data_IF_307847025237
#
_entry.id   IF_307847025237
#
_cell.length_a   1.000
_cell.length_b   1.000
_cell.length_c   1.000
_cell.angle_alpha   90.00
_cell.angle_beta   90.00
_cell.angle_gamma   90.00
#
_symmetry.space_group_name_H-M   'P 1'
#
loop_
_entity.id
_entity.type
_entity.pdbx_description
1 polymer ?
#
# COMPACT_ATOMS: atom_id res chain seq x y z
N UNK A 1 -10.02 -11.64 27.74
CA UNK A 1 -11.16 -10.68 28.18
C UNK A 1 -10.64 -9.36 27.75
N UNK A 2 -9.46 -9.23 28.78
CA UNK A 2 -9.22 -7.83 29.39
C UNK A 2 -8.10 -6.66 27.82
N UNK A 3 -7.54 -7.39 27.34
CA UNK A 3 -6.71 -7.01 26.62
C UNK A 3 -7.72 -6.55 24.86
N UNK A 4 -9.06 -7.21 25.09
CA UNK A 4 -9.74 -6.89 23.73
C UNK A 4 -10.74 -5.24 24.09
N UNK A 5 -10.90 -5.37 25.61
CA UNK A 5 -11.05 -4.05 26.13
C UNK A 5 -10.46 -2.35 26.30
N UNK A 6 -9.05 -3.14 26.24
CA UNK A 6 -8.14 -1.53 26.07
C UNK A 6 -8.40 -1.11 24.43
N UNK A 7 -8.21 -2.37 23.38
CA UNK A 7 -8.48 -2.06 21.98
C UNK A 7 -9.42 -1.01 21.68
N UNK A 8 -10.81 -1.52 21.85
CA UNK A 8 -12.23 -0.86 22.31
C UNK A 8 -11.58 0.85 22.49
N UNK A 9 -11.09 0.52 23.91
CA UNK A 9 -11.08 2.17 24.27
C UNK A 9 -10.04 3.11 23.74
N UNK A 10 -9.37 2.44 23.09
CA UNK A 10 -8.30 2.88 22.44
C UNK A 10 -9.10 3.21 20.76
N UNK A 11 -9.73 2.69 20.72
CA UNK A 11 -10.73 3.51 19.52
C UNK A 11 -11.88 4.40 19.46
N UNK A 12 -12.30 4.09 21.31
CA UNK A 12 -13.53 5.12 21.56
C UNK A 12 -12.57 6.58 21.78
N UNK A 13 -11.39 6.47 22.34
CA UNK A 13 -10.40 7.72 22.67
C UNK A 13 -10.19 8.90 21.48
N UNK A 14 -9.93 8.05 20.56
CA UNK A 14 -9.72 8.60 18.85
C UNK A 14 -11.38 9.43 18.18
N UNK A 15 -12.10 9.59 19.01
CA UNK A 15 -13.31 9.78 18.82
C UNK A 15 -13.74 10.96 19.27
N UNK A 16 -13.55 11.87 19.69
CA UNK A 16 -13.30 13.30 20.48
C UNK A 16 -12.64 14.08 19.45
N UNK A 17 -13.09 14.47 18.95
CA UNK A 17 -12.59 16.10 18.56
C UNK A 17 -11.58 16.36 17.20
N UNK A 18 -11.96 15.01 17.08
CA UNK A 18 -10.73 15.08 15.68
C UNK A 18 -11.67 15.16 14.17
N UNK A 19 -11.81 15.46 12.89
CA UNK A 19 -11.91 15.16 12.07
C UNK A 19 -11.71 14.47 11.10
N UNK A 20 -12.13 13.01 11.74
CA UNK A 20 -12.01 11.44 11.23
C UNK A 20 -12.54 11.38 10.00
N UNK A 21 -12.39 10.58 9.38
CA UNK A 21 -12.72 10.42 8.00
C UNK A 21 -13.09 8.83 7.60
N UNK A 22 -13.98 8.05 7.52
CA UNK A 22 -13.61 6.85 6.64
C UNK A 22 -14.07 6.45 5.37
N UNK A 23 -13.36 6.41 4.49
CA UNK A 23 -13.05 5.94 3.51
C UNK A 23 -13.24 4.74 2.93
N UNK A 24 -14.12 4.17 1.94
CA UNK A 24 -14.75 3.11 1.14
C UNK A 24 -14.74 3.52 -0.49
N UNK A 25 -13.44 2.66 -1.08
CA UNK A 25 -13.16 2.84 -2.62
C UNK A 25 -13.66 1.02 -3.08
N UNK A 26 -14.21 0.90 -4.13
CA UNK A 26 -14.38 -0.19 -4.91
C UNK A 26 -13.91 0.04 -6.56
N UNK A 27 -12.73 -0.40 -7.01
CA UNK A 27 -12.64 -0.46 -8.19
C UNK A 27 -12.45 -1.47 -9.27
N UNK A 28 -13.14 -1.20 -10.50
CA UNK A 28 -13.16 -2.84 -11.12
C UNK A 28 -12.37 -1.75 -12.56
N UNK A 29 -11.25 -3.07 -13.23
CA UNK A 29 -10.14 -2.11 -14.55
C UNK A 29 -9.74 -3.64 -14.76
N UNK A 30 -9.10 -3.25 -16.09
CA UNK A 30 -9.18 -4.85 -17.20
C UNK A 30 -7.77 -4.89 -17.10
N UNK A 31 -7.02 -4.92 -15.96
CA UNK A 31 -5.91 -5.18 -15.84
C UNK A 31 -5.10 -4.21 -14.27
N UNK A 32 -4.29 -4.65 -13.67
CA UNK A 32 -3.65 -4.29 -12.56
C UNK A 32 -1.95 -3.87 -12.78
N UNK A 33 -2.03 -2.88 -12.61
CA UNK A 33 -0.46 -2.09 -12.60
C UNK A 33 0.11 -1.75 -11.28
N UNK A 34 1.50 -2.30 -11.35
CA UNK A 34 1.88 -1.64 -10.68
C UNK A 34 3.55 -1.09 -10.71
N UNK A 35 3.80 0.06 -10.34
CA UNK A 35 5.72 0.64 -10.94
C UNK A 35 5.57 0.13 -12.52
N UNK A 36 4.39 0.90 -12.99
CA UNK A 36 4.79 0.34 -14.70
C UNK A 36 4.83 -1.45 -14.98
N UNK A 37 4.73 -2.53 -14.07
CA UNK A 37 4.88 -3.29 -14.24
C UNK A 37 2.98 -3.74 -14.33
N UNK A 38 2.65 -4.98 -15.21
CA UNK A 38 1.58 -5.84 -15.29
C UNK A 38 1.74 -6.92 -14.02
N UNK A 39 0.58 -6.85 -12.91
CA UNK A 39 0.91 -7.74 -11.58
C UNK A 39 -0.29 -8.79 -12.34
N UNK A 40 -1.05 -8.20 -12.36
CA UNK A 40 -2.40 -8.77 -13.29
C UNK A 40 -3.16 -8.70 -14.05
N UNK A 41 -3.66 -9.32 -15.28
CA UNK A 41 -4.33 -9.17 -16.34
C UNK A 41 -5.72 -9.23 -16.37
N UNK A 42 -6.64 -9.32 -17.44
CA UNK A 42 -8.17 -9.33 -16.93
C UNK A 42 -9.28 -8.60 -16.35
N UNK A 43 -10.11 -9.28 -15.89
CA UNK A 43 -11.31 -8.28 -15.07
C UNK A 43 -10.30 -8.33 -13.51
N UNK A 44 -9.84 -7.30 -12.99
CA UNK A 44 -9.36 -6.98 -11.56
C UNK A 44 -10.59 -5.90 -10.94
N UNK A 45 -10.77 -6.47 -9.74
CA UNK A 45 -11.27 -6.06 -8.61
C UNK A 45 -10.60 -5.73 -7.32
N UNK A 46 -10.16 -4.18 -7.41
CA UNK A 46 -9.81 -3.24 -6.27
C UNK A 46 -10.43 -2.81 -5.05
N UNK A 47 -9.96 -2.97 -3.73
CA UNK A 47 -10.75 -2.26 -2.62
C UNK A 47 -10.03 -1.33 -1.64
N UNK A 48 -10.42 -0.39 -1.23
CA UNK A 48 -9.67 0.08 0.10
C UNK A 48 -10.49 0.92 1.13
N UNK A 49 -10.13 0.22 1.88
CA UNK A 49 -10.84 0.83 3.68
C UNK A 49 -9.66 1.19 3.59
N UNK A 50 -10.20 2.93 4.07
CA UNK A 50 -9.22 3.67 5.00
C UNK A 50 -9.84 4.67 5.75
N UNK A 51 -9.14 5.36 7.06
CA UNK A 51 -9.37 5.91 8.62
C UNK A 51 -8.72 6.69 7.82
N UNK A 52 -8.95 8.39 7.60
CA UNK A 52 -7.60 9.24 7.77
C UNK A 52 -8.29 10.36 9.05
N UNK A 53 -7.04 11.12 10.14
CA UNK A 53 -7.23 11.44 11.40
C UNK A 53 -6.33 12.53 11.41
N UNK A 54 -6.36 13.10 11.79
CA UNK A 54 -4.94 14.53 12.49
C UNK A 54 -5.15 15.33 11.53
N UNK A 55 -6.34 16.12 10.92
CA UNK A 55 -6.54 16.87 9.79
C UNK A 55 -5.87 16.53 8.96
N UNK A 56 -6.00 15.05 7.93
CA UNK A 56 -5.41 14.93 7.21
C UNK A 56 -3.82 14.17 7.05
N UNK A 57 -3.25 14.62 7.94
CA UNK A 57 -2.39 14.32 8.10
C UNK A 57 -2.10 12.72 8.32
N UNK A 58 -3.02 11.84 8.92
CA UNK A 58 -2.28 10.34 9.07
C UNK A 58 -3.62 9.93 8.32
N UNK A 59 -3.02 8.58 7.61
CA UNK A 59 -4.27 7.96 7.10
C UNK A 59 -3.53 6.08 7.06
N UNK A 60 -4.54 5.36 7.65
CA UNK A 60 -4.13 4.21 7.94
C UNK A 60 -5.18 3.24 7.08
N UNK A 61 -4.99 2.09 6.66
CA UNK A 61 -5.76 1.62 5.57
C UNK A 61 -5.59 0.23 5.52
N UNK A 62 -6.21 -0.43 4.73
CA UNK A 62 -6.71 -1.62 4.05
C UNK A 62 -6.83 -1.61 2.75
N UNK A 63 -6.51 -2.39 1.70
CA UNK A 63 -6.59 -2.81 0.42
C UNK A 63 -6.48 -3.89 0.21
N UNK A 64 -7.04 -4.87 -0.40
CA UNK A 64 -7.39 -5.97 -1.21
C UNK A 64 -7.65 -5.57 -2.83
N UNK A 65 -6.68 -6.71 -3.82
CA UNK A 65 -7.21 -6.66 -4.60
C UNK A 65 -7.36 -8.58 -5.45
N UNK A 66 -8.54 -9.00 -6.70
CA UNK A 66 -8.57 -10.16 -6.94
C UNK A 66 -8.60 -9.88 -8.25
N UNK A 67 -8.79 -10.86 -9.32
CA UNK A 67 -9.04 -10.83 -10.75
C UNK A 67 -10.03 -12.02 -10.93
N UNK A 68 -11.04 -12.00 -11.63
CA UNK A 68 -11.88 -12.84 -12.07
C UNK A 68 -11.84 -14.40 -11.86
N UNK A 69 -10.45 -14.42 -12.31
CA UNK A 69 -9.78 -15.64 -12.53
C UNK A 69 -9.45 -16.20 -11.15
N UNK A 70 -9.29 -15.69 -10.19
CA UNK A 70 -8.56 -15.89 -8.58
C UNK A 70 -7.17 -16.38 -9.08
N UNK A 71 -6.69 -16.11 -10.15
CA UNK A 71 -5.51 -16.12 -9.92
C UNK A 71 -4.46 -15.19 -9.31
N UNK A 72 -4.70 -14.15 -9.15
CA UNK A 72 -4.34 -12.63 -8.21
C UNK A 72 -5.07 -12.96 -7.15
N UNK A 73 -4.07 -12.72 -6.08
CA UNK A 73 -5.10 -12.43 -4.63
C UNK A 73 -3.72 -11.78 -4.30
N UNK A 74 -4.29 -10.15 -3.37
CA UNK A 74 -3.80 -9.32 -2.51
C UNK A 74 -4.69 -9.09 -1.61
N UNK A 75 -3.49 -8.75 -0.13
CA UNK A 75 -4.44 -8.02 0.93
C UNK A 75 -3.24 -6.95 1.67
N UNK A 76 -3.20 -5.35 1.49
CA UNK A 76 -2.62 -4.84 2.08
C UNK A 76 -2.74 -4.25 2.89
N UNK A 77 -2.07 -3.33 4.68
CA UNK A 77 -2.17 -2.71 5.49
C UNK A 77 -0.97 -1.54 4.81
N UNK A 78 -1.63 -0.36 5.66
CA UNK A 78 -1.05 1.00 5.09
C UNK A 78 -0.84 1.95 5.86
N UNK A 79 0.04 2.68 5.72
CA UNK A 79 0.00 4.13 6.53
C UNK A 79 0.62 4.79 6.13
N UNK A 80 0.01 5.85 5.71
CA UNK A 80 0.02 7.59 4.93
C UNK A 80 0.53 8.58 6.16
N UNK A 81 1.35 9.23 6.13
CA UNK A 81 1.97 10.37 6.81
C UNK A 81 1.68 11.40 5.90
N UNK A 82 1.51 13.08 6.44
CA UNK A 82 1.54 13.92 5.67
C UNK A 82 2.20 15.08 5.96
N UNK A 83 2.92 16.06 5.41
CA UNK A 83 3.42 17.45 6.26
C UNK A 83 3.86 18.38 5.46
N UNK A 84 3.56 18.99 5.52
CA UNK A 84 3.76 20.08 4.26
C UNK A 84 3.58 19.11 3.09
N UNK A 85 4.80 19.44 2.20
CA UNK A 85 4.81 19.09 0.83
C UNK A 85 5.25 17.74 0.79
N UNK A 86 5.34 17.10 1.97
CA UNK A 86 5.99 15.61 2.26
C UNK A 86 4.82 15.30 2.59
N UNK A 87 4.96 13.60 2.23
CA UNK A 87 4.40 12.54 1.83
C UNK A 87 5.08 11.34 2.51
N UNK A 88 5.24 10.42 3.65
CA UNK A 88 5.41 8.91 3.64
C UNK A 88 4.87 8.22 3.89
N UNK A 89 4.63 6.93 2.53
CA UNK A 89 3.44 6.11 2.65
C UNK A 89 4.89 4.68 3.03
N UNK A 90 3.81 3.89 3.78
CA UNK A 90 4.25 2.44 4.13
C UNK A 90 3.45 1.72 3.95
N UNK A 91 3.54 0.82 3.13
CA UNK A 91 2.80 -0.82 2.80
C UNK A 91 3.54 -1.92 2.96
N UNK A 92 2.55 -2.68 3.81
CA UNK A 92 2.93 -4.11 4.23
C UNK A 92 1.70 -4.86 2.96
N UNK A 93 2.34 -5.32 2.00
CA UNK A 93 2.37 -5.59 0.85
C UNK A 93 2.11 -7.40 1.09
N UNK A 94 0.95 -8.18 0.81
CA UNK A 94 1.01 -9.63 1.02
C UNK A 94 0.14 -9.94 0.02
N UNK A 95 1.11 -10.85 -1.11
CA UNK A 95 0.75 -11.26 -2.27
C UNK A 95 0.36 -13.02 -1.89
N UNK A 96 -0.27 -13.31 -1.91
CA UNK A 96 -1.35 -14.86 -1.45
C UNK A 96 -1.96 -15.46 -3.07
N UNK A 97 -1.53 -14.93 -4.08
CA UNK A 97 -1.81 -15.59 -5.39
C UNK A 97 -1.56 -17.66 -5.44
N UNK A 98 -2.71 -17.98 -5.65
CA UNK A 98 -2.63 -19.64 -6.19
C UNK A 98 -1.36 -19.78 -7.14
N UNK A 99 -0.39 -20.63 -6.89
CA UNK A 99 0.44 -21.47 -7.58
C UNK A 99 1.63 -20.47 -8.08
N UNK A 100 1.82 -19.68 -6.77
CA UNK A 100 3.46 -18.83 -6.57
C UNK A 100 4.33 -19.72 -6.09
N UNK A 101 5.50 -19.71 -6.90
CA UNK A 101 6.93 -19.88 -6.68
C UNK A 101 7.41 -19.93 -5.19
N UNK A 102 6.70 -19.13 -3.99
CA UNK A 102 7.28 -18.66 -2.58
C UNK A 102 5.99 -18.83 -1.99
N UNK A 103 6.23 -19.56 -0.96
CA UNK A 103 5.30 -19.60 0.72
C UNK A 103 4.18 -18.40 0.78
N UNK A 104 3.43 -18.51 0.43
CA UNK A 104 2.42 -17.50 0.42
C UNK A 104 1.00 -17.71 1.45
N UNK A 105 1.43 -19.03 2.61
CA UNK A 105 0.18 -19.52 3.59
C UNK A 105 0.86 -19.12 5.01
N UNK A 106 1.87 -18.72 4.77
CA UNK A 106 2.55 -18.29 6.33
C UNK A 106 1.98 -16.78 6.42
N UNK A 107 1.19 -16.03 7.08
CA UNK A 107 0.94 -14.44 6.60
C UNK A 107 2.03 -13.72 7.45
N UNK A 108 2.58 -13.96 8.56
CA UNK A 108 3.64 -13.54 9.29
C UNK A 108 4.77 -13.44 8.77
N UNK A 109 5.17 -14.27 7.57
CA UNK A 109 6.46 -14.46 6.91
C UNK A 109 7.13 -13.71 6.24
N UNK A 110 8.09 -13.01 6.88
CA UNK A 110 9.03 -11.59 6.07
C UNK A 110 10.49 -12.35 5.15
N UNK A 111 10.07 -13.65 5.03
CA UNK A 111 11.78 -14.38 4.68
C UNK A 111 11.68 -13.47 3.95
N UNK A 112 12.90 -13.10 3.16
CA UNK A 112 13.20 -12.42 1.89
C UNK A 112 13.10 -13.75 0.67
N UNK A 113 13.31 -15.35 0.71
CA UNK A 113 13.20 -15.88 -0.23
C UNK A 113 11.92 -16.59 -0.56
N UNK A 114 11.24 -16.63 1.00
CA UNK A 114 10.07 -17.59 0.98
C UNK A 114 8.77 -17.49 1.32
N UNK A 115 8.53 -15.82 1.07
CA UNK A 115 7.03 -15.46 1.56
C UNK A 115 6.68 -14.17 0.27
N UNK A 116 5.05 -14.32 0.11
CA UNK A 116 4.85 -13.67 -0.63
C UNK A 116 4.17 -11.94 0.30
N UNK A 117 5.44 -11.35 1.23
CA UNK A 117 5.31 -10.41 1.91
C UNK A 117 6.38 -9.75 2.03
N UNK A 118 6.34 -8.43 1.84
CA UNK A 118 7.22 -6.90 1.85
C UNK A 118 6.53 -5.86 2.31
N UNK A 119 7.13 -5.07 2.87
CA UNK A 119 7.03 -3.76 3.13
C UNK A 119 7.85 -2.91 2.44
N UNK A 120 7.01 -2.01 1.67
CA UNK A 120 7.53 -1.23 0.89
C UNK A 120 7.60 0.38 1.20
N UNK A 121 8.34 1.62 1.19
CA UNK A 121 7.97 2.52 1.97
C UNK A 121 8.49 3.47 0.54
N UNK A 122 7.81 5.29 0.72
CA UNK A 122 7.44 5.80 -0.19
C UNK A 122 7.57 6.83 0.36
N UNK A 123 8.84 7.65 -0.03
CA UNK A 123 8.93 9.03 0.52
C UNK A 123 8.36 10.01 -0.72
N UNK A 124 7.87 11.22 -0.67
CA UNK A 124 7.07 11.64 -2.10
C UNK A 124 7.32 13.53 -1.54
N UNK A 125 7.67 14.72 -2.70
CA UNK A 125 7.27 15.93 -2.56
C UNK A 125 6.52 16.40 -3.50
N UNK A 126 5.01 17.22 -2.58
CA UNK A 126 4.46 17.81 -3.62
C UNK A 126 4.62 19.18 -3.77
N UNK A 127 4.66 19.59 -4.61
CA UNK A 127 4.97 21.12 -5.10
C UNK A 127 3.54 21.37 -4.92
N UNK A 128 3.61 23.43 -4.76
CA UNK A 128 2.37 24.06 -4.72
C UNK A 128 1.73 23.74 -6.34
N UNK A 129 0.38 23.37 -5.94
CA UNK A 129 -0.30 22.77 -7.22
C UNK A 129 -0.64 23.90 -8.10
N UNK A 130 -0.61 25.06 -7.59
CA UNK A 130 -1.03 26.29 -8.51
C UNK A 130 0.08 27.02 -9.02
N UNK A 131 1.86 26.87 -8.88
CA UNK A 131 2.87 27.28 -9.51
C UNK A 131 3.19 26.27 -10.48
N UNK A 132 3.58 25.37 -9.57
CA UNK A 132 3.83 24.10 -10.47
C UNK A 132 3.72 23.10 -9.89
N UNK A 133 2.48 22.09 -10.48
CA UNK A 133 1.89 20.89 -9.68
C UNK A 133 2.87 19.49 -9.98
N UNK A 134 4.22 19.45 -9.72
CA UNK A 134 5.23 18.63 -9.93
C UNK A 134 4.80 17.69 -8.88
N UNK A 135 4.72 15.94 -8.41
CA UNK A 135 4.88 15.56 -7.50
C UNK A 135 6.16 14.92 -8.11
N UNK A 136 7.48 14.35 -6.60
CA UNK A 136 8.68 13.66 -6.95
C UNK A 136 7.96 12.48 -5.88
N UNK A 137 8.61 11.14 -6.35
CA UNK A 137 8.42 10.29 -5.56
C UNK A 137 9.69 9.27 -5.54
N UNK A 138 9.88 8.66 -4.46
CA UNK A 138 11.11 7.71 -4.57
C UNK A 138 10.13 6.25 -3.63
N UNK A 139 10.33 5.21 -3.71
CA UNK A 139 10.23 4.19 -3.40
C UNK A 139 10.66 3.56 -3.06
N UNK A 140 10.98 2.40 -2.25
CA UNK A 140 12.15 1.39 -1.82
C UNK A 140 11.47 0.51 -1.20
N UNK A 141 11.71 -1.27 -1.50
CA UNK A 141 11.37 -2.22 -0.47
C UNK A 141 12.34 -2.36 0.46
N UNK A 142 11.64 -2.52 1.64
CA UNK A 142 13.07 -2.19 3.13
C UNK A 142 12.96 -3.04 3.72
N UNK A 143 11.48 -4.28 3.73
CA UNK A 143 11.82 -5.66 4.47
C UNK A 143 10.32 -6.92 3.71
N UNK A 144 11.16 -7.88 3.79
CA UNK A 144 10.55 -8.93 2.72
C UNK A 144 11.08 -9.43 1.81
N UNK A 145 9.75 -9.25 0.94
CA UNK A 145 10.72 -10.34 -0.45
C UNK A 145 10.69 -9.16 -1.41
N UNK A 146 12.24 -9.35 -1.73
CA UNK A 146 12.56 -8.18 -2.78
C UNK A 146 13.64 -9.03 -3.69
N UNK A 147 13.12 -10.05 -3.93
CA UNK A 147 14.19 -11.42 -5.27
C UNK A 147 13.26 -11.44 -5.99
N UNK A 148 13.86 -11.41 -7.66
CA UNK A 148 13.49 -12.24 -8.38
C UNK A 148 14.00 -14.06 -8.07
N UNK A 149 13.26 -15.02 -8.61
CA UNK A 149 13.96 -15.94 -8.45
C UNK A 149 15.31 -16.10 -9.32
N UNK A 150 15.55 -15.09 -10.32
CA UNK A 150 17.03 -14.99 -10.74
C UNK A 150 17.83 -14.64 -9.91
N UNK A 151 17.66 -13.87 -9.03
CA UNK A 151 18.24 -12.70 -8.37
C UNK A 151 18.21 -12.69 -6.66
N UNK A 152 18.56 -13.80 -6.28
CA UNK A 152 18.86 -14.49 -4.69
C UNK A 152 19.03 -12.94 -3.72
N UNK A 153 20.28 -11.94 -4.26
CA UNK A 153 20.96 -11.14 -3.67
C UNK A 153 20.39 -9.78 -4.09
N UNK A 154 19.10 -9.36 -4.30
CA UNK A 154 18.77 -8.23 -4.75
C UNK A 154 17.88 -7.53 -3.72
N UNK A 155 18.41 -6.18 -3.06
CA UNK A 155 17.70 -5.77 -2.28
C UNK A 155 17.47 -4.16 -2.67
N UNK A 156 16.37 -3.49 -1.79
CA UNK A 156 16.04 -2.19 -1.90
C UNK A 156 15.84 -1.99 -3.33
N UNK A 157 14.80 -2.93 -3.95
CA UNK A 157 14.51 -2.55 -5.42
C UNK A 157 13.70 -1.10 -5.01
N UNK A 158 13.98 -0.23 -6.19
CA UNK A 158 13.48 0.84 -6.10
C UNK A 158 12.95 1.29 -7.48
N UNK A 159 12.50 2.62 -6.89
CA UNK A 159 11.34 3.04 -8.39
C UNK A 159 11.59 4.83 -7.95
N UNK A 160 11.46 5.48 -8.73
CA UNK A 160 11.60 6.65 -8.99
C UNK A 160 10.50 7.15 -9.86
N UNK A 161 9.47 8.03 -9.57
CA UNK A 161 8.30 8.85 -10.25
C UNK A 161 7.88 10.29 -10.10
N UNK A 162 8.37 10.35 -11.47
CA UNK A 162 7.60 11.96 -11.29
C UNK A 162 6.56 12.00 -11.92
N UNK A 163 5.13 12.91 -11.65
CA UNK A 163 4.28 13.24 -11.82
C UNK A 163 3.99 15.05 -12.34
N UNK A 164 3.75 14.98 -13.26
CA UNK A 164 3.09 16.64 -13.71
C UNK A 164 1.94 16.74 -14.69
N UNK A 165 0.62 16.82 -13.67
CA UNK A 165 -0.87 17.07 -14.64
C UNK A 165 -0.98 18.67 -15.49
N UNK A 166 -0.72 17.68 -16.95
CA UNK A 166 -0.61 19.06 -18.30
C UNK A 166 -2.50 19.58 -18.19
N UNK A 167 -3.27 18.56 -18.00
CA UNK A 167 -4.48 19.36 -18.08
C UNK A 167 -5.30 19.40 -16.80
N UNK A 168 -6.17 20.41 -16.32
CA UNK A 168 -6.95 20.35 -15.35
C UNK A 168 -8.25 20.46 -15.68
#
# INVERSE_FOLDING_TARGET
>A
MRKSLVIVLLMGACLGNAQAQLHLKANIQNNHLWRGMEVSDGVVLLTDLSYTMAHDHVTVGLWGGTNSEGSYKEFNHYLNLKAGGWSLALWDTYNFSPGANYNNHQYWNYSAHSTGRFLDATLAYHFDEKKFPLTLSWSTVIFGRDRSSDNEHQKYSTFVYAEYPIYK
#
